data_IF_319899218252
#
_entry.id   IF_319899218252
#
_cell.length_a   1.000
_cell.length_b   1.000
_cell.length_c   1.000
_cell.angle_alpha   90.00
_cell.angle_beta   90.00
_cell.angle_gamma   90.00
#
_symmetry.space_group_name_H-M   'P 1'
#
loop_
_entity.id
_entity.type
_entity.pdbx_description
1 polymer ?
#
# COMPACT_ATOMS: atom_id res chain seq x y z
N UNK A 1 48.50 46.87 13.49
CA UNK A 1 49.62 48.78 13.00
C UNK A 1 50.75 48.42 12.48
N UNK A 2 51.28 48.69 11.61
CA UNK A 2 51.95 49.81 11.48
C UNK A 2 51.50 50.63 9.93
N UNK A 3 51.53 51.68 9.77
CA UNK A 3 52.30 52.38 8.47
C UNK A 3 53.25 51.86 7.77
N UNK A 4 53.32 51.94 6.25
CA UNK A 4 52.84 52.87 5.21
C UNK A 4 53.72 53.57 4.52
N UNK A 5 53.32 53.51 3.15
CA UNK A 5 54.62 54.15 2.33
C UNK A 5 54.18 53.67 1.04
N UNK A 6 53.56 54.59 -0.14
CA UNK A 6 53.66 54.30 -1.82
C UNK A 6 54.96 54.57 -2.45
N UNK A 7 55.19 54.15 -3.29
CA UNK A 7 56.07 54.15 -4.26
C UNK A 7 55.88 54.01 -6.27
N UNK A 8 55.60 54.62 -6.75
CA UNK A 8 55.02 54.57 -8.18
C UNK A 8 56.33 54.87 -9.24
N UNK A 9 56.36 54.24 -10.43
CA UNK A 9 56.51 54.51 -11.68
C UNK A 9 56.70 53.13 -12.48
N UNK A 10 56.06 53.50 -13.84
CA UNK A 10 55.67 53.63 -14.66
C UNK A 10 56.88 52.38 -15.67
N UNK A 11 56.63 51.84 -17.19
CA UNK A 11 55.64 51.82 -17.58
C UNK A 11 56.89 51.34 -19.03
N UNK A 12 56.56 50.58 -20.35
CA UNK A 12 56.85 50.59 -20.92
C UNK A 12 56.06 49.00 -22.04
N UNK A 13 55.28 49.21 -22.68
CA UNK A 13 55.08 49.63 -24.05
C UNK A 13 55.70 49.19 -25.19
N UNK A 14 55.06 48.33 -26.08
CA UNK A 14 55.02 47.44 -27.31
C UNK A 14 53.92 46.77 -27.63
N UNK A 15 52.72 47.15 -28.24
CA UNK A 15 53.10 47.74 -29.63
C UNK A 15 52.05 46.04 -30.54
N UNK A 16 50.92 47.23 -31.00
CA UNK A 16 49.49 45.64 -31.55
C UNK A 16 50.15 45.17 -32.82
N UNK A 17 49.07 43.95 -33.00
CA UNK A 17 49.11 44.35 -34.21
C UNK A 17 47.30 43.07 -34.09
N UNK A 18 46.51 44.03 -34.12
CA UNK A 18 45.13 43.29 -34.87
C UNK A 18 45.21 41.95 -36.22
N UNK A 19 44.55 40.86 -35.97
CA UNK A 19 43.95 40.29 -37.09
C UNK A 19 42.62 39.63 -36.52
N UNK A 20 41.25 40.10 -36.82
CA UNK A 20 39.89 39.48 -36.47
C UNK A 20 39.45 38.22 -37.08
N UNK A 21 39.42 37.19 -36.08
CA UNK A 21 38.51 35.74 -36.45
C UNK A 21 37.56 35.46 -35.41
N UNK A 22 36.65 35.84 -36.15
CA UNK A 22 34.91 35.12 -36.03
C UNK A 22 34.68 33.85 -36.06
N UNK A 23 34.49 32.73 -35.65
CA UNK A 23 33.05 32.55 -34.68
C UNK A 23 33.09 31.44 -34.00
N UNK A 24 32.81 31.26 -33.32
CA UNK A 24 31.18 29.92 -32.48
C UNK A 24 31.99 28.59 -32.12
N UNK A 25 31.86 28.23 -31.30
CA UNK A 25 31.86 26.64 -31.09
C UNK A 25 31.96 26.43 -29.16
N UNK A 26 32.08 27.45 -28.51
CA UNK A 26 32.80 26.55 -26.78
C UNK A 26 31.48 26.32 -26.56
N UNK A 27 31.33 24.55 -25.89
CA UNK A 27 30.77 24.29 -25.20
C UNK A 27 30.33 24.72 -24.11
N UNK A 28 29.48 24.83 -23.20
CA UNK A 28 29.11 25.32 -22.29
C UNK A 28 28.40 23.79 -21.38
N UNK A 29 29.81 23.53 -20.68
CA UNK A 29 29.65 22.27 -19.53
C UNK A 29 28.97 22.85 -18.37
N UNK A 30 27.84 22.90 -18.61
CA UNK A 30 27.08 23.25 -17.06
C UNK A 30 27.48 22.31 -16.04
N UNK A 31 28.14 22.54 -15.23
CA UNK A 31 28.50 21.41 -13.83
C UNK A 31 27.07 20.99 -13.38
N UNK A 32 26.54 19.80 -12.93
CA UNK A 32 25.85 19.05 -12.02
C UNK A 32 25.59 20.05 -10.89
N UNK A 33 24.77 21.05 -10.52
CA UNK A 33 24.53 21.58 -9.22
C UNK A 33 24.15 20.24 -8.14
N UNK A 34 24.53 20.65 -7.33
CA UNK A 34 24.81 19.86 -5.71
C UNK A 34 23.48 18.93 -5.90
N UNK A 35 23.71 17.99 -5.91
CA UNK A 35 22.83 16.93 -5.60
C UNK A 35 21.53 17.53 -4.55
N UNK A 36 20.18 17.91 -4.77
CA UNK A 36 19.04 18.53 -3.93
C UNK A 36 19.27 17.50 -2.86
N UNK A 37 19.24 17.85 -1.66
CA UNK A 37 18.68 16.62 -0.86
C UNK A 37 17.72 16.24 -0.59
N UNK A 38 17.59 14.74 -0.89
CA UNK A 38 16.34 14.02 -0.56
C UNK A 38 15.87 14.45 0.41
N UNK A 39 14.33 14.67 0.00
CA UNK A 39 13.49 15.46 1.42
C UNK A 39 13.16 13.67 2.28
N UNK A 40 13.81 14.03 3.41
CA UNK A 40 13.55 12.62 4.17
C UNK A 40 12.03 12.58 4.37
N UNK A 41 11.66 11.91 3.67
CA UNK A 41 10.35 11.26 4.74
C UNK A 41 9.88 10.86 5.82
N UNK A 42 9.45 11.42 6.60
CA UNK A 42 8.82 10.75 8.43
C UNK A 42 7.73 10.36 8.37
N UNK A 43 7.33 9.28 8.74
CA UNK A 43 5.73 8.95 9.33
C UNK A 43 6.02 8.66 10.60
N UNK A 44 4.62 8.69 11.15
CA UNK A 44 4.61 8.17 12.43
C UNK A 44 3.96 6.97 12.30
N UNK A 45 4.06 6.12 14.00
CA UNK A 45 3.89 4.97 14.18
C UNK A 45 2.79 4.37 15.59
N UNK A 46 2.40 3.71 15.64
CA UNK A 46 1.93 3.34 16.74
C UNK A 46 1.53 1.79 16.61
N UNK A 47 1.56 0.81 17.94
CA UNK A 47 1.10 -0.10 17.79
C UNK A 47 -0.57 -0.46 18.40
N UNK A 48 -1.28 -1.17 17.01
CA UNK A 48 -2.98 -0.60 17.34
C UNK A 48 -3.61 -0.79 18.96
N UNK A 49 -3.06 -1.90 19.85
CA UNK A 49 -2.94 -1.92 21.46
C UNK A 49 -3.08 -1.00 22.16
N UNK A 50 -2.19 0.06 21.79
CA UNK A 50 -1.23 0.65 22.60
C UNK A 50 0.03 0.96 22.64
N UNK A 51 0.83 1.75 22.17
CA UNK A 51 2.45 2.41 22.01
C UNK A 51 2.56 3.66 22.30
N UNK A 52 3.38 4.07 22.83
CA UNK A 52 4.46 5.40 22.52
C UNK A 52 4.36 5.21 20.78
N UNK A 53 3.74 6.64 20.71
CA UNK A 53 4.21 7.15 18.94
C UNK A 53 5.84 6.63 18.85
N UNK A 54 6.11 6.31 17.90
CA UNK A 54 6.98 5.72 17.13
C UNK A 54 7.45 6.70 16.06
N UNK A 55 8.75 6.30 14.93
CA UNK A 55 9.06 7.45 13.64
C UNK A 55 9.65 5.93 13.16
N UNK A 56 9.35 6.79 11.90
CA UNK A 56 9.39 5.70 10.69
C UNK A 56 10.08 6.50 9.57
N UNK A 57 11.23 6.06 9.23
CA UNK A 57 11.89 6.66 7.99
C UNK A 57 12.64 6.01 6.63
N UNK A 58 12.81 6.17 5.46
CA UNK A 58 13.80 5.52 4.73
C UNK A 58 13.66 3.96 4.81
N UNK A 59 12.30 3.91 3.92
CA UNK A 59 11.86 2.52 3.67
C UNK A 59 11.06 2.72 1.90
N UNK A 60 11.38 1.87 1.02
CA UNK A 60 10.55 1.97 -0.38
C UNK A 60 9.46 0.90 -0.37
N UNK A 61 9.72 -0.24 0.56
CA UNK A 61 8.58 -0.98 0.43
C UNK A 61 7.82 -1.83 1.25
N UNK A 62 6.68 -1.90 1.38
CA UNK A 62 5.89 -2.80 2.60
C UNK A 62 6.57 -3.91 3.36
N UNK A 63 7.51 -4.30 2.84
CA UNK A 63 8.37 -5.20 4.15
C UNK A 63 9.28 -4.28 4.67
N UNK A 64 10.32 -3.42 3.67
CA UNK A 64 11.05 -2.27 4.60
C UNK A 64 10.01 -1.42 5.90
N UNK A 65 9.10 -1.17 5.25
CA UNK A 65 7.83 -0.26 6.49
C UNK A 65 7.87 -1.24 7.80
N UNK A 66 7.49 -2.26 7.31
CA UNK A 66 7.10 -3.45 8.50
C UNK A 66 8.41 -3.69 9.39
N UNK A 67 9.95 -3.70 8.71
CA UNK A 67 10.67 -4.18 9.50
C UNK A 67 11.16 -2.74 10.47
N UNK A 68 11.14 -1.38 9.29
CA UNK A 68 10.93 -0.21 10.39
C UNK A 68 10.46 -0.29 11.75
N UNK A 69 8.85 -0.37 11.39
CA UNK A 69 7.72 -0.47 12.77
C UNK A 69 8.25 -1.50 13.91
N UNK A 70 8.73 -2.81 12.73
CA UNK A 70 9.27 -3.82 14.02
C UNK A 70 10.12 -3.24 15.17
N UNK A 71 11.72 -2.72 14.42
CA UNK A 71 12.35 -1.98 14.67
C UNK A 71 12.52 -0.73 16.06
N UNK A 72 11.37 -0.18 15.69
CA UNK A 72 10.62 0.80 16.42
C UNK A 72 10.24 0.46 17.93
N UNK A 73 9.70 -0.80 18.13
CA UNK A 73 8.88 -1.40 19.02
C UNK A 73 9.76 -2.81 19.77
N UNK A 74 10.82 -2.91 18.99
CA UNK A 74 11.71 -4.21 19.48
C UNK A 74 10.93 -5.29 19.59
N UNK A 75 9.81 -5.67 18.36
CA UNK A 75 9.10 -7.26 17.63
C UNK A 75 9.93 -7.37 16.49
N UNK A 76 9.26 -8.83 16.23
CA UNK A 76 9.65 -9.16 14.93
C UNK A 76 8.91 -8.83 13.74
N UNK A 77 9.49 -8.59 12.48
CA UNK A 77 8.89 -8.11 11.50
C UNK A 77 7.48 -9.40 11.05
N UNK A 78 7.75 -10.76 11.16
CA UNK A 78 6.66 -11.50 11.84
C UNK A 78 5.72 -11.14 12.43
N UNK A 79 5.84 -10.17 13.56
CA UNK A 79 4.50 -10.20 14.44
C UNK A 79 3.87 -8.75 13.72
N UNK A 80 3.77 -8.45 13.01
CA UNK A 80 2.87 -7.12 11.96
C UNK A 80 2.11 -8.25 11.35
N UNK A 81 0.64 -7.97 11.87
CA UNK A 81 -0.17 -8.61 10.70
C UNK A 81 -0.50 -8.00 9.73
N UNK A 82 -1.19 -6.48 10.11
CA UNK A 82 -1.29 -5.26 8.36
C UNK A 82 -1.17 -4.24 9.40
N UNK A 83 -1.49 -3.39 8.54
CA UNK A 83 -1.26 -1.47 8.91
C UNK A 83 -2.86 -1.12 8.41
N UNK A 84 -3.61 -0.39 9.50
CA UNK A 84 -4.41 0.76 9.21
C UNK A 84 -3.59 2.34 9.60
N UNK A 85 -4.39 3.41 8.22
CA UNK A 85 -4.07 4.72 8.67
C UNK A 85 -4.93 5.65 9.35
N UNK A 86 -4.38 5.99 10.24
CA UNK A 86 -5.42 6.94 10.74
C UNK A 86 -6.06 6.30 11.96
N UNK A 87 -6.40 5.50 11.75
CA UNK A 87 -7.24 4.91 13.33
C UNK A 87 -6.35 3.71 13.53
N UNK A 88 -6.73 3.18 15.50
CA UNK A 88 -6.20 1.47 15.83
C UNK A 88 -7.10 0.98 15.88
N UNK A 89 -8.57 1.33 15.27
CA UNK A 89 -9.72 0.02 15.14
C UNK A 89 -8.97 -0.66 13.98
N UNK A 90 -9.59 -2.00 13.81
CA UNK A 90 -9.61 -3.09 12.75
C UNK A 90 -10.64 -2.20 12.10
N UNK A 91 -10.28 -1.32 11.01
CA UNK A 91 -11.09 -0.53 10.52
C UNK A 91 -10.81 -0.97 8.72
N UNK A 92 -11.39 -1.90 8.01
CA UNK A 92 -10.77 -2.34 6.65
C UNK A 92 -11.04 -1.10 5.47
N UNK A 93 -11.75 -0.19 5.55
CA UNK A 93 -11.85 1.22 4.47
C UNK A 93 -10.51 1.98 4.77
N UNK A 94 -9.84 2.23 6.33
CA UNK A 94 -8.38 2.33 6.34
C UNK A 94 -6.86 1.49 6.75
N UNK A 95 -7.38 0.30 5.95
CA UNK A 95 -6.45 -0.76 5.69
C UNK A 95 -5.32 0.26 4.49
N UNK A 96 -3.93 -0.13 5.08
CA UNK A 96 -2.93 0.25 4.00
C UNK A 96 -2.75 -0.54 2.87
N UNK A 97 -3.24 0.23 1.53
CA UNK A 97 -3.15 -0.28 0.23
C UNK A 97 -2.51 -0.06 -0.47
N UNK A 98 -1.14 0.31 -0.30
CA UNK A 98 -0.06 0.69 -1.07
C UNK A 98 0.38 2.13 -1.02
N UNK A 99 -0.56 3.13 -0.73
CA UNK A 99 -0.75 4.77 -0.02
C UNK A 99 -0.60 5.42 0.97
N UNK A 100 0.48 5.89 1.13
CA UNK A 100 0.40 6.42 2.64
C UNK A 100 1.01 8.13 2.09
N UNK A 101 -0.85 8.69 2.75
CA UNK A 101 -0.34 10.62 2.97
C UNK A 101 0.77 10.96 3.66
N UNK A 102 1.46 12.24 3.19
CA UNK A 102 2.77 12.44 3.89
C UNK A 102 2.71 12.61 5.77
N UNK A 103 1.63 12.84 6.13
CA UNK A 103 0.52 13.31 7.51
C UNK A 103 0.04 12.16 8.34
N UNK A 104 0.27 10.79 7.35
CA UNK A 104 -0.67 9.67 8.07
C UNK A 104 0.05 9.33 8.90
N UNK A 105 -0.83 9.15 10.40
CA UNK A 105 -0.43 8.04 11.64
C UNK A 105 -0.32 6.36 11.15
N UNK A 106 0.42 5.64 11.34
CA UNK A 106 0.11 4.24 10.70
C UNK A 106 0.44 3.41 12.04
N UNK A 107 -0.71 2.97 12.01
CA UNK A 107 -0.99 2.05 13.12
C UNK A 107 -1.13 0.53 12.84
N UNK A 108 -0.17 -0.24 13.77
CA UNK A 108 0.23 -1.55 13.10
C UNK A 108 -0.29 -2.69 14.48
N UNK A 109 -0.80 -3.40 13.29
CA UNK A 109 -1.38 -4.33 13.83
C UNK A 109 -1.36 -6.13 14.18
N UNK A 110 -0.74 -6.12 15.27
CA UNK A 110 0.46 -7.51 15.73
C UNK A 110 -0.80 -8.68 16.22
N UNK A 111 -0.14 -9.77 16.14
CA UNK A 111 -0.43 -11.03 16.07
C UNK A 111 -0.79 -11.01 17.62
N UNK A 112 -2.04 -11.39 18.04
CA UNK A 112 -2.85 -11.39 19.23
C UNK A 112 -3.07 -13.25 19.17
N UNK A 113 -4.38 -13.56 19.65
CA UNK A 113 -4.82 -14.32 20.13
C UNK A 113 -5.35 -15.67 19.03
N UNK A 114 -4.93 -16.70 19.06
CA UNK A 114 -4.66 -18.03 18.28
C UNK A 114 -5.97 -18.30 18.97
N UNK A 115 -7.03 -18.97 17.55
CA UNK A 115 -8.08 -19.53 17.39
C UNK A 115 -8.30 -20.52 16.64
N UNK A 116 -8.77 -21.87 17.02
CA UNK A 116 -9.10 -22.67 15.78
C UNK A 116 -10.26 -22.95 15.86
N UNK A 117 -11.25 -23.19 14.96
CA UNK A 117 -12.63 -23.11 14.81
C UNK A 117 -12.76 -24.46 13.42
N UNK A 118 -13.55 -25.57 13.65
CA UNK A 118 -14.22 -26.18 12.77
C UNK A 118 -15.57 -25.54 12.11
N UNK A 119 -15.57 -25.67 10.94
CA UNK A 119 -16.90 -25.05 9.84
C UNK A 119 -17.83 -25.71 9.20
N UNK A 120 -18.85 -25.94 8.92
CA UNK A 120 -19.83 -26.70 7.94
C UNK A 120 -19.69 -26.00 6.81
N UNK A 121 -19.46 -26.64 5.62
CA UNK A 121 -19.70 -26.01 4.36
C UNK A 121 -20.63 -26.07 4.08
N UNK A 122 -22.06 -25.57 3.88
CA UNK A 122 -23.27 -25.73 3.56
C UNK A 122 -23.41 -25.34 2.18
N UNK A 123 -22.96 -24.32 1.83
CA UNK A 123 -23.30 -24.26 0.74
C UNK A 123 -21.22 -23.46 -0.30
N UNK A 124 -21.35 -23.22 -1.27
CA UNK A 124 -20.53 -23.05 -2.44
C UNK A 124 -19.39 -21.84 -1.72
N UNK A 125 -20.00 -21.01 -1.53
CA UNK A 125 -19.56 -19.70 -0.67
C UNK A 125 -19.99 -19.17 0.96
N UNK A 126 -18.83 -19.26 1.42
CA UNK A 126 -18.35 -18.92 2.48
C UNK A 126 -18.60 -17.50 3.13
N UNK A 127 -18.83 -16.50 2.52
CA UNK A 127 -19.39 -15.34 2.81
C UNK A 127 -18.00 -14.90 3.04
N UNK A 128 -17.06 -14.88 3.07
CA UNK A 128 -15.55 -14.26 3.17
C UNK A 128 -14.96 -13.65 1.89
N UNK A 129 -14.10 -12.75 1.98
CA UNK A 129 -13.83 -11.71 1.07
C UNK A 129 -12.08 -11.42 2.09
N UNK A 130 -11.53 -11.91 1.25
CA UNK A 130 -9.80 -11.97 1.79
C UNK A 130 -9.11 -11.01 1.28
N UNK A 131 -7.89 -10.75 1.58
CA UNK A 131 -7.02 -9.57 1.39
C UNK A 131 -5.76 -9.92 2.24
N UNK A 132 -4.18 -9.72 1.64
CA UNK A 132 -3.25 -9.82 2.51
C UNK A 132 -2.99 -8.89 2.56
N UNK A 133 -1.28 -8.60 3.40
CA UNK A 133 -0.27 -7.49 3.79
C UNK A 133 0.69 -7.01 3.00
N UNK A 134 0.26 -8.24 1.38
CA UNK A 134 1.86 -8.07 0.35
C UNK A 134 3.02 -9.14 1.02
N UNK A 135 3.22 -9.13 2.22
CA UNK A 135 4.12 -10.37 3.29
C UNK A 135 3.77 -11.20 3.41
N UNK A 136 2.79 -12.45 3.06
CA UNK A 136 2.52 -13.31 2.95
C UNK A 136 1.39 -13.75 4.30
N UNK A 137 0.94 -12.61 4.76
CA UNK A 137 -0.70 -12.65 5.59
C UNK A 137 -1.76 -12.40 4.71
N UNK A 138 -2.40 -13.29 4.48
CA UNK A 138 -3.97 -13.16 3.98
C UNK A 138 -4.79 -13.32 5.39
N UNK A 139 -5.97 -12.46 5.31
CA UNK A 139 -6.63 -11.95 6.43
C UNK A 139 -8.68 -11.74 6.19
N UNK A 140 -9.11 -11.39 7.23
CA UNK A 140 -10.65 -11.61 6.09
C UNK A 140 -10.71 -10.09 6.68
N UNK A 141 -11.25 -9.63 5.22
CA UNK A 141 -11.53 -7.79 4.74
C UNK A 141 -12.49 -7.61 5.15
N UNK A 142 -14.13 -8.72 4.93
CA UNK A 142 -15.10 -8.67 4.98
C UNK A 142 -15.72 -9.75 5.41
N UNK A 143 -17.14 -10.25 5.88
CA UNK A 143 -18.01 -11.16 6.35
C UNK A 143 -18.91 -10.62 5.72
N UNK A 144 -19.45 -11.42 4.98
CA UNK A 144 -20.85 -11.02 4.05
C UNK A 144 -22.02 -11.78 5.14
N UNK A 145 -23.21 -10.53 5.41
CA UNK A 145 -24.58 -11.16 6.31
C UNK A 145 -25.18 -12.10 5.83
N UNK A 146 -25.53 -13.05 6.84
CA UNK A 146 -26.57 -14.61 6.26
C UNK A 146 -25.00 -14.99 5.53
N UNK A 147 -24.08 -14.91 5.55
CA UNK A 147 -23.16 -16.24 4.79
C UNK A 147 -22.76 -17.06 5.85
N UNK A 148 -22.18 -18.20 5.31
CA UNK A 148 -22.03 -19.53 6.44
C UNK A 148 -21.24 -18.84 7.64
N UNK A 149 -19.97 -17.84 7.91
CA UNK A 149 -19.13 -17.34 7.97
C UNK A 149 -19.93 -16.37 9.19
N UNK A 150 -20.78 -15.82 8.77
CA UNK A 150 -21.09 -14.83 9.53
C UNK A 150 -22.51 -15.19 10.89
N UNK A 151 -22.63 -16.64 10.56
CA UNK A 151 -22.98 -17.11 11.68
C UNK A 151 -22.26 -17.90 12.90
N UNK A 152 -20.77 -17.82 12.65
CA UNK A 152 -19.80 -18.38 13.41
C UNK A 152 -19.13 -16.88 14.02
N UNK A 153 -19.07 -16.68 14.90
CA UNK A 153 -18.96 -15.58 15.88
C UNK A 153 -17.90 -15.21 16.58
N UNK A 154 -17.18 -16.41 16.82
CA UNK A 154 -15.43 -16.54 17.11
C UNK A 154 -14.59 -16.15 15.37
N UNK A 155 -15.41 -16.49 14.67
CA UNK A 155 -14.46 -15.76 13.66
C UNK A 155 -14.64 -14.11 12.97
N UNK A 156 -13.72 -13.57 13.29
CA UNK A 156 -13.76 -11.80 12.83
C UNK A 156 -13.49 -11.40 11.94
N UNK A 157 -13.68 -9.92 11.14
CA UNK A 157 -12.84 -9.13 10.37
C UNK A 157 -11.66 -8.87 10.99
N UNK A 158 -10.35 -8.70 9.95
CA UNK A 158 -9.38 -8.27 10.89
C UNK A 158 -8.47 -10.17 10.76
N UNK A 159 -9.38 -11.23 11.33
CA UNK A 159 -8.11 -12.15 11.56
C UNK A 159 -7.28 -13.06 10.35
N UNK A 160 -6.40 -13.18 10.63
CA UNK A 160 -5.36 -14.06 9.64
C UNK A 160 -5.56 -14.93 9.98
N UNK A 161 -5.35 -15.93 7.91
CA UNK A 161 -5.93 -17.42 8.21
C UNK A 161 -4.36 -17.72 8.64
N UNK A 162 -3.83 -18.86 9.28
CA UNK A 162 -2.42 -19.38 9.33
C UNK A 162 -2.74 -20.33 8.98
N UNK A 163 -3.70 -21.16 8.59
CA UNK A 163 -3.62 -22.72 8.21
C UNK A 163 -5.47 -23.03 7.69
N UNK A 164 -5.81 -23.66 6.65
CA UNK A 164 -6.64 -24.65 6.10
C UNK A 164 -6.53 -26.06 6.45
N UNK A 165 -7.46 -26.65 7.04
CA UNK A 165 -7.12 -28.18 7.65
C UNK A 165 -5.85 -28.59 7.80
N UNK A 166 -5.10 -27.75 8.63
CA UNK A 166 -3.46 -27.97 9.02
C UNK A 166 -2.68 -27.70 7.64
N UNK A 167 -3.10 -27.33 6.67
CA UNK A 167 -2.12 -27.04 5.83
C UNK A 167 -2.35 -25.66 5.92
N UNK A 168 -0.56 -24.84 6.13
CA UNK A 168 -0.22 -23.65 6.39
C UNK A 168 -0.44 -23.07 5.09
N UNK A 169 -1.34 -21.55 5.55
CA UNK A 169 -1.28 -21.08 4.36
C UNK A 169 -0.42 -19.45 4.27
N UNK A 170 0.74 -19.17 5.13
CA UNK A 170 1.63 -18.42 5.46
C UNK A 170 2.04 -18.42 4.37
N UNK A 171 2.18 -17.21 3.77
CA UNK A 171 3.74 -16.73 2.52
C UNK A 171 2.73 -16.76 1.38
N UNK A 172 1.54 -17.44 1.09
CA UNK A 172 0.55 -17.41 0.30
C UNK A 172 -0.04 -16.20 0.14
N UNK A 173 -0.54 -15.67 -1.16
CA UNK A 173 -1.28 -14.65 -1.53
C UNK A 173 -3.04 -14.67 -1.44
N UNK A 174 -3.65 -13.72 -1.33
CA UNK A 174 -4.83 -13.85 -0.55
C UNK A 174 -5.73 -14.40 -1.83
N UNK A 175 -5.30 -14.31 -2.93
CA UNK A 175 -5.98 -15.27 -4.50
C UNK A 175 -5.88 -16.57 -3.88
N UNK A 176 -4.66 -16.88 -3.67
CA UNK A 176 -4.53 -18.62 -3.53
C UNK A 176 -5.32 -19.07 -2.39
N UNK A 177 -5.54 -18.46 -1.17
CA UNK A 177 -6.20 -18.40 0.30
C UNK A 177 -7.48 -18.44 -0.39
N UNK A 178 -8.33 -17.35 -1.16
CA UNK A 178 -9.35 -17.27 -1.43
C UNK A 178 -9.98 -18.87 -2.34
N UNK A 179 -9.15 -18.98 -3.57
CA UNK A 179 -9.23 -19.93 -3.58
C UNK A 179 -9.22 -21.73 -3.26
N UNK A 180 -8.01 -22.09 -2.16
CA UNK A 180 -8.44 -23.12 -0.78
C UNK A 180 -9.86 -22.75 -0.60
N UNK A 181 -10.22 -21.80 -0.39
CA UNK A 181 -11.86 -21.64 0.43
C UNK A 181 -12.60 -22.35 -0.32
N UNK A 182 -12.42 -21.60 -1.79
CA UNK A 182 -13.85 -21.95 -2.38
C UNK A 182 -13.53 -23.58 -2.98
N UNK A 183 -12.30 -24.41 -3.10
CA UNK A 183 -12.37 -25.50 -3.26
C UNK A 183 -12.74 -26.50 -1.83
N UNK A 184 -12.71 -26.21 -1.07
CA UNK A 184 -13.23 -26.73 -0.25
C UNK A 184 -14.44 -27.76 -0.25
N UNK A 185 -14.92 -28.92 -0.10
CA UNK A 185 -15.90 -29.56 -0.35
C UNK A 185 -16.78 -29.29 -0.08
N UNK A 186 -17.98 -29.15 -0.69
CA UNK A 186 -19.74 -29.08 0.04
C UNK A 186 -20.00 -29.95 0.98
N UNK A 187 -20.71 -29.73 1.54
CA UNK A 187 -21.30 -30.75 2.98
C UNK A 187 -20.23 -31.63 4.04
N UNK A 188 -19.07 -30.89 4.00
CA UNK A 188 -18.37 -31.16 4.63
C UNK A 188 -17.79 -30.37 5.86
N UNK A 189 -17.09 -30.97 6.92
CA UNK A 189 -16.73 -30.09 8.11
C UNK A 189 -14.76 -29.77 7.62
N UNK A 190 -14.84 -28.62 7.49
CA UNK A 190 -13.27 -28.36 7.41
C UNK A 190 -12.78 -27.32 8.78
N UNK A 191 -10.98 -26.78 8.94
CA UNK A 191 -10.57 -26.56 10.21
C UNK A 191 -9.96 -24.84 9.72
N UNK A 192 -10.21 -24.08 10.78
CA UNK A 192 -9.29 -23.02 10.35
C UNK A 192 -8.51 -22.52 11.67
N UNK A 193 -7.29 -22.06 11.29
CA UNK A 193 -6.51 -21.69 12.54
C UNK A 193 -6.45 -20.07 12.13
N UNK A 194 -6.79 -19.47 13.04
CA UNK A 194 -6.87 -17.79 12.86
C UNK A 194 -6.27 -17.64 13.79
N UNK A 195 -5.40 -15.91 13.56
CA UNK A 195 -4.80 -15.51 14.73
C UNK A 195 -5.91 -14.41 14.51
N UNK A 196 -6.28 -14.10 15.65
CA UNK A 196 -7.01 -12.55 15.76
C UNK A 196 -5.68 -11.49 15.88
N UNK A 197 -6.01 -10.09 15.71
CA UNK A 197 -5.15 -8.77 16.20
C UNK A 197 -4.80 -8.66 17.25
N UNK A 198 -4.25 -7.95 18.50
CA UNK A 198 -4.15 -7.67 19.43
C UNK A 198 -5.00 -6.27 19.77
N UNK A 199 -6.05 -6.31 20.37
CA UNK A 199 -7.02 -5.16 20.69
C UNK A 199 -6.55 -4.38 21.82
N UNK A 200 -6.99 -3.28 22.00
CA UNK A 200 -6.89 -2.31 22.93
C UNK A 200 -7.52 -3.09 24.42
N UNK A 201 -6.61 -3.10 25.63
CA UNK A 201 -7.63 -3.84 26.66
C UNK A 201 -8.35 -2.36 27.26
N UNK A 202 -10.14 -3.13 27.20
CA UNK A 202 -10.40 -2.04 28.43
C UNK A 202 -10.45 -1.83 29.81
N UNK A 203 -8.95 -2.03 30.72
CA UNK A 203 -8.94 -1.98 31.95
C UNK A 203 -8.87 -0.67 32.46
N UNK A 204 -10.02 0.30 32.58
CA UNK A 204 -10.62 1.14 33.99
C UNK A 204 -10.23 2.57 33.20
N UNK A 205 -10.52 3.73 34.66
CA UNK A 205 -11.83 4.52 34.37
C UNK A 205 -11.56 5.28 33.74
N UNK A 206 -12.82 5.79 32.97
CA UNK A 206 -12.96 7.01 32.36
C UNK A 206 -12.24 8.13 32.83
N UNK A 207 -11.12 8.79 32.50
CA UNK A 207 -10.28 9.92 32.61
C UNK A 207 -10.69 10.60 31.62
N UNK A 208 -11.55 11.58 31.38
CA UNK A 208 -12.43 12.52 30.50
C UNK A 208 -10.88 13.10 29.39
N UNK A 209 -10.96 12.16 28.35
CA UNK A 209 -9.91 12.32 26.70
C UNK A 209 -10.45 13.22 26.45
N UNK A 210 -9.61 14.57 26.86
CA UNK A 210 -9.62 16.11 26.37
C UNK A 210 -9.66 15.94 24.85
N UNK A 211 -10.58 16.21 24.34
CA UNK A 211 -10.64 16.49 22.89
C UNK A 211 -9.18 16.68 22.34
N UNK A 212 -8.46 16.24 21.56
CA UNK A 212 -7.79 16.65 20.19
C UNK A 212 -8.63 16.51 19.25
N UNK A 213 -8.66 17.75 19.15
CA UNK A 213 -9.79 18.33 17.88
C UNK A 213 -8.99 17.77 16.76
N UNK A 214 -9.43 16.82 16.11
CA UNK A 214 -9.34 16.70 14.60
C UNK A 214 -8.86 17.83 13.68
N UNK A 215 -8.08 19.05 14.40
CA UNK A 215 -7.37 19.84 12.71
C UNK A 215 -7.24 19.01 11.98
N UNK A 216 -8.19 19.27 10.62
CA UNK A 216 -7.61 19.28 9.62
C UNK A 216 -6.88 20.38 9.09
N UNK A 217 -5.49 19.76 9.17
CA UNK A 217 -4.23 20.25 9.31
C UNK A 217 -3.86 20.10 7.63
N UNK A 218 -3.64 20.94 6.64
CA UNK A 218 -3.14 20.65 5.40
C UNK A 218 -3.94 19.80 4.27
N UNK A 219 -3.98 20.55 3.49
CA UNK A 219 -4.03 20.07 1.55
C UNK A 219 -2.94 19.44 0.94
N UNK A 220 -2.59 18.47 2.05
CA UNK A 220 -1.18 17.62 1.89
C UNK A 220 -1.71 16.70 0.54
N UNK A 221 -1.72 17.22 -1.12
CA UNK A 221 -2.48 16.16 -2.10
C UNK A 221 -0.92 15.31 -2.43
N UNK A 222 -0.09 14.78 -1.84
CA UNK A 222 1.40 14.12 -2.29
C UNK A 222 0.63 12.80 -0.87
N UNK A 223 1.26 11.45 -1.80
CA UNK A 223 0.99 10.73 -0.97
C UNK A 223 2.42 9.63 -1.63
N UNK A 224 2.68 8.80 -0.59
CA UNK A 224 3.62 8.16 -0.88
C UNK A 224 3.68 6.49 -1.59
N UNK A 225 3.53 6.68 -2.92
CA UNK A 225 3.29 5.51 -3.14
C UNK A 225 4.13 3.98 -3.64
N UNK A 226 3.65 3.04 -2.65
CA UNK A 226 4.86 1.96 -2.09
C UNK A 226 3.96 0.78 -3.71
N UNK A 227 4.83 0.04 -4.30
CA UNK A 227 4.38 -0.38 -5.52
C UNK A 227 5.37 -1.86 -5.12
N UNK A 228 4.54 -2.68 -5.26
CA UNK A 228 4.80 -3.95 -5.69
C UNK A 228 6.05 -4.37 -5.99
N UNK A 229 6.16 -3.86 -6.86
CA UNK A 229 7.34 -3.87 -8.27
C UNK A 229 7.89 -2.70 -8.84
N UNK A 230 8.73 -2.15 -7.78
CA UNK A 230 9.54 -0.72 -8.29
C UNK A 230 10.17 -0.05 -6.69
N UNK A 231 10.69 0.89 -6.71
CA UNK A 231 10.66 2.15 -6.37
C UNK A 231 9.26 3.39 -5.93
N UNK A 232 9.47 3.29 -4.51
CA UNK A 232 8.60 3.95 -3.88
C UNK A 232 8.78 5.66 -4.90
N UNK A 233 7.49 6.26 -4.83
CA UNK A 233 6.93 7.45 -5.89
C UNK A 233 6.18 8.53 -5.04
N UNK A 234 6.52 9.52 -4.75
CA UNK A 234 5.48 10.54 -4.28
C UNK A 234 4.58 10.98 -5.89
N UNK A 235 3.68 10.38 -5.64
CA UNK A 235 2.30 11.15 -5.99
C UNK A 235 1.32 11.93 -5.58
N UNK A 236 0.57 12.45 -6.61
CA UNK A 236 -0.50 12.92 -6.25
C UNK A 236 -2.14 12.64 -5.90
N UNK A 237 -2.53 12.43 -4.89
CA UNK A 237 -4.05 11.71 -4.73
C UNK A 237 -4.74 11.21 -5.81
N UNK A 238 -4.66 10.20 -6.29
CA UNK A 238 -5.70 9.94 -7.62
C UNK A 238 -6.61 10.82 -7.53
N UNK A 239 -7.29 10.94 -8.63
CA UNK A 239 -8.77 12.22 -9.31
C UNK A 239 -9.59 11.14 -8.67
N UNK A 240 -10.82 11.52 -8.61
CA UNK A 240 -12.15 11.14 -7.79
C UNK A 240 -12.51 10.23 -9.12
N UNK A 241 -12.45 10.37 -10.51
CA UNK A 241 -12.24 9.43 -11.32
C UNK A 241 -11.89 8.50 -11.37
N UNK A 242 -10.47 8.66 -11.44
CA UNK A 242 -9.28 7.41 -11.04
C UNK A 242 -9.96 6.62 -10.02
N UNK A 243 -10.33 6.93 -8.72
CA UNK A 243 -10.57 6.07 -7.18
C UNK A 243 -11.97 5.36 -7.53
N UNK A 244 -12.95 6.42 -8.48
CA UNK A 244 -14.23 5.28 -8.45
C UNK A 244 -13.94 4.27 -9.31
N UNK A 245 -12.56 4.48 -10.68
CA UNK A 245 -12.29 3.29 -11.09
C UNK A 245 -11.92 2.00 -10.37
N UNK A 246 -10.83 2.47 -9.86
CA UNK A 246 -10.33 1.30 -9.01
C UNK A 246 -11.11 0.60 -8.44
N UNK A 247 -11.87 1.58 -7.43
CA UNK A 247 -13.46 1.03 -6.61
C UNK A 247 -13.97 -0.18 -7.38
N UNK A 248 -14.68 -0.01 -8.78
CA UNK A 248 -15.23 -0.29 -9.53
C UNK A 248 -14.63 -1.54 -9.76
N UNK A 249 -13.44 -1.43 -9.88
CA UNK A 249 -12.63 -2.55 -10.22
C UNK A 249 -12.10 -3.62 -9.11
N UNK A 250 -11.86 -3.24 -7.47
CA UNK A 250 -11.83 -4.13 -6.84
C UNK A 250 -13.00 -4.35 -6.02
N UNK A 251 -14.34 -4.37 -6.61
CA UNK A 251 -15.42 -4.33 -6.31
C UNK A 251 -15.94 -5.90 -7.51
N UNK A 252 -15.35 -5.31 -8.69
CA UNK A 252 -15.53 -7.06 -9.37
C UNK A 252 -14.44 -8.22 -8.74
N UNK A 253 -13.69 -7.64 -8.73
CA UNK A 253 -12.41 -8.43 -8.20
C UNK A 253 -12.86 -9.63 -6.63
N UNK A 254 -13.93 -8.75 -5.77
CA UNK A 254 -14.69 -9.52 -4.95
C UNK A 254 -15.36 -10.64 -5.48
N UNK A 255 -16.70 -9.97 -6.38
CA UNK A 255 -17.53 -10.55 -6.98
C UNK A 255 -16.95 -12.23 -7.44
N UNK A 256 -16.28 -11.89 -8.30
CA UNK A 256 -15.57 -12.85 -9.18
C UNK A 256 -14.73 -13.68 -8.09
N UNK A 257 -13.81 -13.31 -7.88
CA UNK A 257 -12.60 -13.65 -7.11
C UNK A 257 -12.56 -14.46 -5.21
N UNK A 258 -13.58 -13.35 -4.67
CA UNK A 258 -14.04 -13.27 -3.32
C UNK A 258 -12.73 -12.26 -2.34
N UNK A 259 -12.37 -11.40 -3.23
CA UNK A 259 -10.93 -11.13 -2.62
C UNK A 259 -10.60 -9.26 -3.15
N UNK A 260 -9.93 -9.18 -2.48
CA UNK A 260 -10.03 -7.25 -2.29
C UNK A 260 -8.69 -6.60 -2.31
N UNK A 261 -7.57 -6.06 -3.52
CA UNK A 261 -6.79 -6.02 -3.52
C UNK A 261 -6.69 -4.51 -4.01
N UNK A 262 -6.35 -3.43 -3.29
CA UNK A 262 -6.48 -2.01 -4.37
C UNK A 262 -5.07 -1.92 -5.06
N UNK A 263 -3.90 -2.72 -4.93
CA UNK A 263 -2.55 -1.99 -5.67
C UNK A 263 -2.95 -3.14 -7.10
N UNK A 264 -3.31 -4.28 -6.99
CA UNK A 264 -3.83 -4.87 -8.16
C UNK A 264 -4.85 -4.36 -8.98
N UNK A 265 -5.72 -4.10 -8.23
CA UNK A 265 -6.93 -2.96 -8.74
C UNK A 265 -6.37 -2.08 -9.94
N UNK A 266 -5.61 -1.57 -9.20
CA UNK A 266 -4.67 -0.05 -9.75
C UNK A 266 -3.64 -0.45 -10.92
N UNK A 267 -3.44 -1.67 -10.40
CA UNK A 267 -2.59 -2.37 -11.58
C UNK A 267 -3.24 -2.40 -13.32
N UNK A 268 -4.44 -3.44 -12.81
CA UNK A 268 -5.49 -3.17 -13.94
C UNK A 268 -5.85 -2.08 -14.17
N UNK A 269 -6.42 -1.05 -13.51
CA UNK A 269 -6.57 -0.19 -13.89
C UNK A 269 -5.43 0.67 -15.05
N UNK A 270 -4.15 0.90 -14.30
CA UNK A 270 -3.11 1.23 -15.28
C UNK A 270 -2.76 0.61 -16.35
N UNK A 271 -2.39 -0.80 -16.60
CA UNK A 271 -2.71 -1.86 -17.81
C UNK A 271 -4.16 -1.57 -18.96
N UNK A 272 -4.83 -0.92 -18.84
CA UNK A 272 -6.26 -0.84 -19.23
C UNK A 272 -6.24 0.82 -20.07
N UNK A 273 -6.09 1.91 -19.14
CA UNK A 273 -6.40 2.91 -18.86
C UNK A 273 -6.38 3.65 -20.45
N UNK A 274 -4.73 3.06 -21.62
CA UNK A 274 -4.15 3.74 -22.81
C UNK A 274 -4.46 3.15 -23.57
N UNK A 275 -5.59 1.68 -23.85
CA UNK A 275 -5.88 0.66 -24.63
C UNK A 275 -6.82 1.20 -25.27
N UNK A 276 -6.67 1.04 -26.93
CA UNK A 276 -8.28 0.74 -27.63
C UNK A 276 -9.12 0.20 -27.73
N UNK A 277 -8.79 -1.14 -27.46
CA UNK A 277 -9.92 -2.15 -27.89
C UNK A 277 -9.55 -3.59 -26.46
N UNK A 278 -10.76 -4.22 -26.90
CA UNK A 278 -10.84 -5.51 -25.62
C UNK A 278 -9.67 -6.20 -25.80
N UNK A 279 -9.01 -6.52 -26.96
CA UNK A 279 -8.25 -7.64 -27.25
C UNK A 279 -6.37 -6.93 -26.83
N UNK A 280 -6.70 -5.91 -26.88
CA UNK A 280 -5.45 -5.24 -26.72
C UNK A 280 -5.33 -4.95 -24.81
N UNK A 281 -6.19 -4.61 -24.31
CA UNK A 281 -6.69 -5.16 -22.99
C UNK A 281 -6.22 -6.35 -22.24
N UNK A 282 -7.01 -7.48 -23.24
CA UNK A 282 -6.44 -8.75 -22.57
C UNK A 282 -5.11 -8.94 -22.71
N UNK A 283 -4.33 -8.92 -23.89
CA UNK A 283 -2.62 -8.83 -23.77
C UNK A 283 -2.37 -8.39 -22.98
N UNK A 284 -2.41 -7.47 -22.52
CA UNK A 284 -1.72 -5.80 -21.61
C UNK A 284 -1.71 -6.95 -20.22
N UNK A 285 -3.34 -7.58 -19.81
CA UNK A 285 -3.16 -7.58 -18.89
C UNK A 285 -2.83 -9.00 -18.49
N UNK A 286 -2.67 -10.02 -19.30
CA UNK A 286 -1.94 -11.33 -19.50
C UNK A 286 -0.42 -11.45 -19.35
N UNK A 287 0.12 -10.05 -20.00
CA UNK A 287 1.57 -9.79 -19.79
C UNK A 287 2.07 -9.22 -18.10
N UNK A 288 1.24 -8.74 -17.84
CA UNK A 288 1.07 -8.06 -16.21
C UNK A 288 0.89 -8.79 -14.98
N UNK A 289 0.08 -9.54 -15.55
CA UNK A 289 -0.75 -10.04 -14.71
C UNK A 289 -1.37 -12.00 -14.81
N UNK A 290 -0.79 -12.48 -16.17
CA UNK A 290 -1.35 -13.81 -16.45
C UNK A 290 -1.15 -14.87 -15.43
N UNK A 291 -0.52 -14.81 -14.23
CA UNK A 291 -0.59 -15.94 -13.15
C UNK A 291 -1.78 -15.95 -12.40
N UNK A 292 -2.83 -15.09 -12.61
CA UNK A 292 -3.85 -14.91 -12.41
C UNK A 292 -5.43 -16.09 -12.84
N UNK A 293 -4.90 -15.99 -14.22
CA UNK A 293 -5.88 -16.87 -15.34
C UNK A 293 -7.12 -16.67 -14.94
N UNK A 294 -7.48 -15.19 -15.21
CA UNK A 294 -8.93 -14.53 -15.27
C UNK A 294 -9.75 -14.73 -15.59
N UNK A 295 -11.07 -15.32 -15.39
CA UNK A 295 -11.64 -15.77 -16.54
C UNK A 295 -12.55 -14.88 -17.74
N UNK A 296 -12.78 -15.26 -18.51
CA UNK A 296 -13.17 -14.19 -19.79
C UNK A 296 -14.19 -13.30 -19.62
N UNK A 297 -15.30 -13.99 -18.91
CA UNK A 297 -16.50 -12.81 -18.18
C UNK A 297 -15.70 -11.60 -17.48
N UNK A 298 -14.87 -11.83 -16.82
CA UNK A 298 -14.56 -11.07 -15.49
C UNK A 298 -13.65 -9.83 -16.89
N UNK A 299 -12.65 -10.74 -17.76
CA UNK A 299 -12.11 -9.52 -18.44
C UNK A 299 -12.53 -8.81 -19.18
N UNK A 300 -13.96 -8.99 -19.69
CA UNK A 300 -14.86 -8.32 -20.09
C UNK A 300 -15.82 -7.02 -19.20
N UNK A 301 -15.86 -7.52 -17.89
CA UNK A 301 -16.59 -6.32 -17.13
C UNK A 301 -15.61 -5.82 -16.82
N UNK A 302 -14.05 -6.03 -16.58
CA UNK A 302 -12.95 -4.93 -16.02
C UNK A 302 -12.74 -4.26 -17.54
N UNK A 303 -12.64 -4.44 -18.74
CA UNK A 303 -12.81 -3.60 -19.40
C UNK A 303 -13.87 -2.53 -20.04
N UNK A 304 -15.24 -2.61 -19.45
CA UNK A 304 -16.53 -2.42 -19.32
C UNK A 304 -16.12 -1.08 -18.34
N UNK A 305 -15.54 -1.52 -17.19
CA UNK A 305 -15.10 -0.62 -15.78
C UNK A 305 -14.12 0.38 -15.98
N UNK A 306 -13.19 -0.03 -16.71
CA UNK A 306 -12.55 0.96 -17.79
C UNK A 306 -12.45 1.98 -18.39
N UNK A 307 -13.86 1.40 -19.43
CA UNK A 307 -14.35 2.11 -20.26
C UNK A 307 -15.23 3.26 -20.11
N UNK A 308 -15.83 3.06 -18.62
CA UNK A 308 -16.97 3.57 -18.04
C UNK A 308 -15.79 5.37 -17.58
N UNK A 309 -15.03 4.82 -16.99
CA UNK A 309 -13.73 6.05 -16.28
C UNK A 309 -13.39 6.70 -17.21
N UNK A 310 -12.77 6.40 -18.30
CA UNK A 310 -13.02 7.18 -19.62
C UNK A 310 -13.65 7.87 -20.04
N UNK A 311 -15.10 7.65 -19.98
CA UNK A 311 -15.93 8.47 -20.76
C UNK A 311 -16.98 10.26 -19.48
N UNK A 312 -16.30 8.97 -18.22
CA UNK A 312 -16.98 10.24 -16.98
C UNK A 312 -17.30 9.71 -16.02
#
# INVERSE_FOLDING_TARGET
>A
MPLGLRGKKKKSKETAQLVEGEQMGAGGGSLPGPPVPARRLVFHTQLAHGSPTGRVEDFSSIQELYARIAGVYGISPSEILYCTLNTPKIDMDRLLGGQIGLQDLIFAHVKGIKKEVNVYKSEDSLGLTITDNGVGYAFIKRIKDGGIIDSVKTICVGDHIESINGESVVGQRHYEVAKKLKELKKEELFTLKLIEPKKEFEIGPRSKAGKSSAEKIGTGRETLRLRPKGHATIEEVPSETKAKAIEKIDDLLELYMGIRDIDLATTMFEAGKDKSNPDEFSMALNETLGEFAFPDEFVFDLWGAIGDARRG
#
